data_IF_425600400024
#
_entry.id   IF_425600400024
#
_cell.length_a   1.000
_cell.length_b   1.000
_cell.length_c   1.000
_cell.angle_alpha   90.00
_cell.angle_beta   90.00
_cell.angle_gamma   90.00
#
_symmetry.space_group_name_H-M   'P 1'
#
loop_
_entity.id
_entity.type
_entity.pdbx_description
1 polymer ?
#
# COMPACT_ATOMS: atom_id res chain seq x y z
N UNK A 1 10.48 -23.27 16.01
CA UNK A 1 10.70 -23.41 14.27
C UNK A 1 10.85 -22.35 13.35
N UNK A 2 10.00 -21.15 13.26
CA UNK A 2 9.90 -19.95 12.96
C UNK A 2 11.38 -19.50 13.18
N UNK A 3 11.96 -19.60 14.04
CA UNK A 3 13.65 -19.00 15.22
C UNK A 3 14.43 -19.31 13.72
N UNK A 4 14.43 -20.88 13.83
CA UNK A 4 15.71 -21.95 12.67
C UNK A 4 15.33 -21.02 11.36
N UNK A 5 14.16 -21.03 10.61
CA UNK A 5 14.65 -20.62 9.17
C UNK A 5 14.92 -19.07 9.01
N UNK A 6 14.81 -18.28 10.11
CA UNK A 6 14.84 -16.71 9.95
C UNK A 6 16.55 -16.35 9.97
N UNK A 7 17.54 -17.35 10.63
CA UNK A 7 18.85 -16.94 10.73
C UNK A 7 19.45 -18.99 9.94
N UNK A 8 18.92 -19.11 9.15
CA UNK A 8 19.87 -20.30 8.60
C UNK A 8 21.30 -19.41 7.33
N UNK A 9 21.07 -18.54 6.65
CA UNK A 9 22.29 -17.64 5.95
C UNK A 9 22.37 -16.60 6.45
N UNK A 10 23.23 -15.26 6.51
CA UNK A 10 23.32 -14.26 6.68
C UNK A 10 22.80 -13.52 5.21
N UNK A 11 23.30 -14.40 4.08
CA UNK A 11 23.21 -14.01 3.17
C UNK A 11 21.05 -13.84 2.69
N UNK A 12 20.35 -14.58 3.46
CA UNK A 12 18.94 -14.40 2.96
C UNK A 12 18.35 -13.07 3.82
N UNK A 13 19.37 -12.89 5.10
CA UNK A 13 18.65 -11.40 5.79
C UNK A 13 19.21 -10.14 5.08
N UNK A 14 20.05 -10.45 4.11
CA UNK A 14 20.72 -9.64 2.89
C UNK A 14 19.55 -9.27 2.14
N UNK A 15 19.50 -10.06 1.58
CA UNK A 15 18.60 -9.99 0.29
C UNK A 15 17.05 -9.18 0.83
N UNK A 16 16.22 -9.62 2.49
CA UNK A 16 15.25 -9.50 2.59
C UNK A 16 15.45 -7.52 3.05
N UNK A 17 16.79 -6.99 3.52
CA UNK A 17 17.10 -5.61 3.47
C UNK A 17 17.37 -5.55 2.06
N UNK A 18 17.41 -5.65 1.16
CA UNK A 18 17.91 -5.05 0.00
C UNK A 18 16.41 -4.91 -0.99
N UNK A 19 15.62 -6.23 -0.48
CA UNK A 19 14.03 -5.99 -1.42
C UNK A 19 13.86 -5.11 -0.21
N UNK A 20 13.36 -5.02 0.75
CA UNK A 20 13.21 -4.19 1.34
C UNK A 20 13.44 -2.20 1.08
N UNK A 21 14.51 -2.42 0.59
CA UNK A 21 15.47 -0.75 0.86
C UNK A 21 14.41 -0.50 -0.67
N UNK A 22 14.85 -1.51 -1.39
CA UNK A 22 14.36 -1.38 -2.79
C UNK A 22 12.85 -0.89 -3.13
N UNK A 23 12.10 -1.79 -2.48
CA UNK A 23 10.73 -1.35 -2.41
C UNK A 23 10.85 0.07 -1.53
N UNK A 24 11.12 0.39 -0.76
CA UNK A 24 10.67 1.64 0.23
C UNK A 24 11.34 3.15 -0.57
N UNK A 25 12.54 2.81 -1.50
CA UNK A 25 12.92 3.60 -2.45
C UNK A 25 11.81 3.98 -3.58
N UNK A 26 11.84 2.81 -4.06
CA UNK A 26 10.09 2.89 -5.00
C UNK A 26 8.74 3.53 -4.59
N UNK A 27 8.71 2.92 -3.41
CA UNK A 27 7.57 3.62 -2.77
C UNK A 27 7.53 5.26 -2.41
N UNK A 28 8.83 5.66 -1.66
CA UNK A 28 8.71 7.29 -2.33
C UNK A 28 9.07 7.90 -3.60
N UNK A 29 9.47 7.29 -4.20
CA UNK A 29 9.14 7.83 -5.53
C UNK A 29 8.06 7.80 -6.48
N UNK A 30 7.20 6.76 -6.08
CA UNK A 30 6.07 6.77 -7.26
C UNK A 30 4.55 6.00 -6.94
N UNK A 31 5.08 5.78 -5.16
CA UNK A 31 3.99 4.93 -4.06
C UNK A 31 3.45 3.40 -4.40
N UNK A 32 4.68 2.87 -5.18
CA UNK A 32 4.50 1.89 -5.56
C UNK A 32 5.32 0.60 -4.73
N UNK A 33 5.18 0.96 -3.70
CA UNK A 33 6.59 0.20 -3.02
C UNK A 33 6.01 -1.81 -2.38
N UNK A 34 4.56 -1.84 -2.39
CA UNK A 34 4.13 -3.26 -2.40
C UNK A 34 4.49 -3.79 -3.49
N UNK A 35 4.01 -3.18 -4.66
CA UNK A 35 4.56 -4.14 -5.85
C UNK A 35 6.03 -4.94 -6.27
N UNK A 36 6.87 -3.97 -5.77
CA UNK A 36 7.89 -4.97 -6.04
C UNK A 36 8.25 -6.15 -4.46
N UNK A 37 8.23 -5.41 -3.06
CA UNK A 37 7.99 -6.08 -1.73
C UNK A 37 7.15 -7.32 -1.99
N UNK A 38 5.97 -7.25 -2.07
CA UNK A 38 4.98 -8.45 -2.19
C UNK A 38 5.81 -9.75 -3.12
N UNK A 39 6.48 -9.39 -4.14
CA UNK A 39 6.76 -10.63 -4.87
C UNK A 39 8.00 -11.44 -4.32
N UNK A 40 8.71 -10.03 -4.01
CA UNK A 40 10.17 -10.22 -3.30
C UNK A 40 10.22 -11.07 -1.96
N UNK A 41 9.33 -10.88 -0.96
CA UNK A 41 8.66 -11.46 0.12
C UNK A 41 8.12 -12.82 -0.16
N UNK A 42 7.21 -13.11 -1.43
CA UNK A 42 6.80 -14.33 -1.68
C UNK A 42 8.10 -15.43 -2.44
N UNK A 43 8.92 -15.28 -3.22
CA UNK A 43 10.38 -15.47 -3.11
C UNK A 43 11.55 -16.40 -2.56
N UNK A 44 11.11 -14.86 -1.27
CA UNK A 44 12.20 -15.09 -0.21
C UNK A 44 11.62 -16.13 1.12
N UNK A 45 10.39 -16.22 1.36
CA UNK A 45 9.76 -17.24 2.42
C UNK A 45 9.40 -18.40 1.37
N UNK A 46 9.47 -18.91 2.87
CA UNK A 46 9.31 -20.52 2.16
C UNK A 46 7.54 -20.90 1.71
N UNK A 47 7.65 -21.31 0.67
CA UNK A 47 6.26 -22.06 0.48
C UNK A 47 5.24 -22.03 1.05
N UNK A 48 5.10 -22.40 2.33
CA UNK A 48 4.37 -22.62 3.72
C UNK A 48 3.59 -21.26 4.61
N UNK A 49 4.37 -19.93 3.95
CA UNK A 49 4.39 -18.96 4.77
C UNK A 49 2.92 -18.51 4.23
N UNK A 50 1.93 -18.47 5.28
CA UNK A 50 0.71 -18.30 4.64
C UNK A 50 0.55 -16.68 4.00
N UNK A 51 -0.06 -16.31 3.10
CA UNK A 51 -0.44 -15.43 2.15
C UNK A 51 -0.87 -13.67 3.55
N UNK A 52 -1.62 -14.37 4.15
CA UNK A 52 -1.87 -13.05 5.36
C UNK A 52 -0.56 -12.74 6.03
N UNK A 53 0.24 -13.39 6.47
CA UNK A 53 1.08 -12.90 6.91
C UNK A 53 2.96 -12.40 6.17
N UNK A 54 2.45 -12.69 5.17
CA UNK A 54 3.51 -12.01 3.97
C UNK A 54 2.69 -10.62 3.53
N UNK A 55 1.46 -10.20 3.48
CA UNK A 55 0.27 -9.58 3.41
C UNK A 55 1.24 -8.33 4.87
N UNK A 56 1.15 -8.92 5.88
CA UNK A 56 0.85 -7.93 7.15
C UNK A 56 2.26 -7.67 7.54
N UNK A 57 3.68 -8.67 7.24
CA UNK A 57 4.68 -7.82 7.38
C UNK A 57 5.24 -6.58 6.07
N UNK A 58 4.31 -6.45 4.53
CA UNK A 58 3.72 -5.42 4.02
C UNK A 58 3.07 -4.76 3.99
N UNK A 59 2.34 -4.32 5.40
CA UNK A 59 1.88 -3.51 5.84
C UNK A 59 2.39 -2.84 6.65
N UNK A 60 3.23 -3.47 7.37
CA UNK A 60 3.96 -3.25 8.67
C UNK A 60 5.17 -2.01 7.91
N UNK A 61 5.85 -2.64 7.04
CA UNK A 61 6.51 -2.22 6.68
C UNK A 61 6.08 -1.00 6.00
N UNK A 62 5.12 -0.84 5.10
CA UNK A 62 4.09 0.33 4.33
C UNK A 62 3.92 1.63 5.67
N UNK A 63 3.36 0.96 6.70
CA UNK A 63 2.77 1.92 7.68
C UNK A 63 4.10 2.82 8.36
N UNK A 64 5.40 2.10 8.63
CA UNK A 64 6.57 2.60 9.19
C UNK A 64 7.21 3.53 8.46
N UNK A 65 7.25 3.53 6.99
CA UNK A 65 7.15 4.38 5.55
C UNK A 65 6.28 5.34 5.90
N UNK A 66 5.28 5.22 5.50
CA UNK A 66 4.08 6.22 5.63
C UNK A 66 3.67 7.39 6.81
N UNK A 67 4.40 7.02 7.85
CA UNK A 67 4.19 7.54 9.25
C UNK A 67 5.48 8.53 8.97
N UNK A 68 6.84 8.20 8.24
CA UNK A 68 7.87 8.78 8.27
C UNK A 68 7.70 10.34 7.76
N UNK A 69 7.01 9.40 6.11
CA UNK A 69 6.73 10.65 4.68
C UNK A 69 5.45 11.47 5.62
N UNK A 70 4.61 11.13 6.33
CA UNK A 70 3.32 12.37 6.77
C UNK A 70 4.25 13.12 7.37
N UNK A 71 5.35 12.77 8.54
CA UNK A 71 5.98 13.54 9.83
C UNK A 71 6.50 15.00 9.01
N UNK A 72 7.24 14.50 7.82
CA UNK A 72 7.94 14.92 6.81
C UNK A 72 7.04 15.89 6.21
N UNK A 73 5.73 15.43 5.52
CA UNK A 73 4.82 16.35 5.37
C UNK A 73 3.93 17.86 5.94
N UNK A 74 4.04 16.85 6.88
CA UNK A 74 3.30 17.81 7.96
C UNK A 74 3.70 18.93 8.22
N UNK A 75 5.35 18.99 8.23
CA UNK A 75 6.48 20.14 8.58
C UNK A 75 6.67 20.69 7.59
N UNK A 76 6.32 20.76 6.08
CA UNK A 76 6.25 21.46 4.91
C UNK A 76 5.08 22.06 4.44
N UNK A 77 3.94 21.60 4.82
CA UNK A 77 2.88 21.78 3.48
C UNK A 77 1.98 22.37 4.98
N UNK A 78 0.93 23.11 5.01
CA UNK A 78 -0.46 23.38 5.95
C UNK A 78 -1.71 22.67 5.52
N UNK A 79 -1.73 21.53 6.21
CA UNK A 79 -2.83 20.43 6.18
C UNK A 79 -4.05 21.19 6.19
N UNK A 80 -5.49 20.95 5.41
CA UNK A 80 -6.47 20.90 6.01
C UNK A 80 -7.09 19.74 6.39
N UNK A 81 -6.75 19.84 8.14
CA UNK A 81 -7.38 18.84 9.19
C UNK A 81 -8.87 18.47 9.40
N UNK A 82 -9.66 19.39 9.05
CA UNK A 82 -11.16 19.55 8.94
C UNK A 82 -11.16 18.25 7.87
N UNK A 83 -10.63 18.05 6.57
CA UNK A 83 -11.31 17.31 5.65
C UNK A 83 -10.26 16.02 5.74
N UNK A 84 -9.05 16.03 6.38
CA UNK A 84 -8.13 15.21 6.47
C UNK A 84 -8.80 14.39 7.41
N UNK A 85 -9.34 14.83 8.31
CA UNK A 85 -9.65 13.74 9.77
C UNK A 85 -10.43 12.58 8.45
N UNK A 86 -11.44 13.59 8.72
CA UNK A 86 -13.17 12.40 8.45
C UNK A 86 -12.30 11.29 7.40
N UNK A 87 -12.07 12.56 6.19
CA UNK A 87 -11.13 11.04 5.30
C UNK A 87 -10.53 9.78 5.70
N UNK A 88 -9.58 9.94 6.31
CA UNK A 88 -8.19 9.62 7.39
C UNK A 88 -9.27 7.89 8.24
N UNK A 89 -10.10 8.84 8.75
CA UNK A 89 -11.48 7.85 9.92
C UNK A 89 -12.27 6.72 8.62
N UNK A 90 -12.50 7.15 7.71
CA UNK A 90 -13.20 6.53 6.82
C UNK A 90 -12.40 5.90 5.61
N UNK A 91 -11.63 5.93 5.80
CA UNK A 91 -10.68 5.14 5.03
C UNK A 91 -9.92 3.82 5.76
N UNK A 92 -9.35 4.43 7.08
CA UNK A 92 -9.16 3.23 8.13
C UNK A 92 -10.46 2.63 8.43
N UNK A 93 -11.42 2.65 8.30
CA UNK A 93 -12.48 1.78 8.64
C UNK A 93 -12.55 0.66 7.54
N UNK A 94 -12.68 1.53 6.32
CA UNK A 94 -13.12 0.41 5.36
C UNK A 94 -12.04 -0.30 4.84
N UNK A 95 -10.75 0.05 5.29
CA UNK A 95 -9.34 -0.61 4.65
C UNK A 95 -9.41 -1.91 6.27
N UNK A 96 -9.99 -1.78 7.30
CA UNK A 96 -10.44 -3.05 8.22
C UNK A 96 -11.33 -3.72 8.05
N UNK A 97 -12.45 -3.37 7.26
CA UNK A 97 -13.37 -4.03 7.01
C UNK A 97 -12.51 -4.97 5.78
N UNK A 98 -11.79 -4.14 4.71
CA UNK A 98 -11.08 -4.54 3.48
C UNK A 98 -9.91 -5.79 4.01
N UNK A 99 -9.67 -5.67 5.15
CA UNK A 99 -8.61 -7.03 5.47
C UNK A 99 -9.25 -7.73 6.85
N UNK A 100 -10.55 -7.55 6.64
CA UNK A 100 -11.55 -8.95 7.51
C UNK A 100 -11.92 -9.91 6.36
N UNK A 101 -12.42 -9.33 4.66
CA UNK A 101 -12.96 -9.75 4.30
C UNK A 101 -11.57 -10.86 3.51
N UNK A 102 -10.32 -10.58 3.49
CA UNK A 102 -9.06 -11.30 2.88
C UNK A 102 -9.82 -12.86 3.30
N UNK A 103 -9.89 -12.73 5.27
CA UNK A 103 -9.68 -14.27 5.98
C UNK A 103 -10.68 -15.28 5.22
N UNK A 104 -11.94 -14.71 4.15
CA UNK A 104 -12.98 -15.52 3.93
C UNK A 104 -12.17 -16.16 2.31
N UNK A 105 -11.41 -15.26 1.61
CA UNK A 105 -11.03 -15.45 0.61
C UNK A 105 -10.24 -17.02 0.62
N UNK A 106 -10.33 -17.90 -0.77
CA UNK A 106 -9.69 -19.23 -0.21
C UNK A 106 -8.32 -18.58 -0.83
N UNK A 107 -6.88 -19.44 -0.11
CA UNK A 107 -5.38 -18.88 -0.40
C UNK A 107 -5.27 -19.08 -1.82
N UNK A 108 -5.66 -20.27 -2.35
CA UNK A 108 -5.37 -20.73 -3.46
C UNK A 108 -5.48 -19.62 -4.80
N UNK A 109 -6.58 -18.38 -4.38
CA UNK A 109 -6.91 -17.55 -5.55
C UNK A 109 -6.45 -16.00 -5.20
N UNK A 110 -5.72 -16.08 -4.01
CA UNK A 110 -5.33 -15.00 -3.51
C UNK A 110 -4.02 -14.57 -4.14
N UNK A 111 -3.21 -15.22 -4.85
CA UNK A 111 -1.96 -15.19 -5.20
C UNK A 111 -1.91 -15.04 -6.38
N UNK A 112 -2.51 -15.82 -7.62
CA UNK A 112 -3.04 -14.81 -8.49
C UNK A 112 -4.14 -13.41 -8.80
N UNK A 113 -4.82 -13.64 -8.01
CA UNK A 113 -5.28 -12.08 -8.62
C UNK A 113 -4.36 -11.39 -7.82
N UNK A 114 -3.88 -11.19 -6.61
CA UNK A 114 -2.62 -9.50 -6.78
C UNK A 114 -1.70 -9.95 -8.03
N UNK A 115 -1.17 -11.29 -8.29
CA UNK A 115 0.18 -10.97 -9.76
C UNK A 115 -1.30 -10.16 -10.77
N UNK A 116 -2.74 -10.30 -10.81
CA UNK A 116 -3.47 -9.34 -11.86
C UNK A 116 -3.53 -8.28 -11.64
N UNK A 117 -3.40 -7.94 -10.31
CA UNK A 117 -4.35 -6.45 -9.85
C UNK A 117 -2.79 -5.98 -9.83
N UNK A 118 -1.32 -6.51 -9.77
CA UNK A 118 -0.37 -5.90 -9.52
C UNK A 118 0.19 -5.70 -10.86
N UNK A 119 -0.11 -6.37 -12.12
CA UNK A 119 0.30 -6.31 -13.78
C UNK A 119 -0.31 -5.22 -13.78
N UNK A 120 -2.09 -4.96 -13.83
CA UNK A 120 -3.13 -4.06 -14.04
C UNK A 120 -2.80 -2.79 -13.10
N UNK A 121 -2.34 -2.79 -12.23
CA UNK A 121 -1.99 -1.08 -11.38
C UNK A 121 0.02 -0.80 -12.27
N UNK A 122 0.52 -1.59 -12.74
CA UNK A 122 1.63 -1.23 -13.11
C UNK A 122 1.50 -0.98 -14.57
N UNK A 123 0.68 -1.35 -15.12
CA UNK A 123 0.64 -1.34 -16.49
C UNK A 123 -0.15 0.45 -16.46
N UNK A 124 -1.00 0.39 -15.58
CA UNK A 124 -1.77 1.99 -15.59
C UNK A 124 -1.09 3.24 -15.28
N UNK A 125 0.45 3.19 -14.11
CA UNK A 125 0.81 3.54 -14.04
C UNK A 125 2.03 4.10 -15.32
N UNK A 126 2.43 2.96 -15.60
CA UNK A 126 3.04 3.80 -17.25
C UNK A 126 2.46 4.14 -17.75
N UNK A 127 1.23 3.55 -18.33
CA UNK A 127 0.63 4.34 -19.65
C UNK A 127 -0.13 6.04 -18.54
N UNK A 128 -0.22 6.27 -17.59
CA UNK A 128 -0.59 7.30 -17.22
C UNK A 128 0.34 8.57 -16.86
N UNK A 129 1.31 9.26 -17.73
CA UNK A 129 2.17 9.82 -17.41
C UNK A 129 1.99 11.21 -16.86
N UNK A 130 0.85 11.86 -16.61
CA UNK A 130 0.18 13.04 -15.90
C UNK A 130 -0.01 13.00 -14.76
N UNK A 131 0.52 12.41 -13.75
CA UNK A 131 0.86 12.58 -12.05
C UNK A 131 0.63 13.59 -11.38
N UNK A 132 -0.13 14.43 -10.71
CA UNK A 132 0.03 15.30 -9.71
C UNK A 132 0.49 16.54 -10.59
N UNK A 133 0.10 17.32 -11.38
CA UNK A 133 0.49 18.43 -12.43
C UNK A 133 -0.63 19.94 -11.95
N UNK A 134 -1.56 19.24 -11.37
CA UNK A 134 -2.89 20.15 -11.38
C UNK A 134 -3.34 20.55 -9.52
N UNK A 135 -2.05 21.63 -9.53
CA UNK A 135 -2.41 22.01 -8.24
C UNK A 135 -3.78 23.13 -8.19
N UNK A 136 -4.88 22.27 -7.49
CA UNK A 136 -5.89 23.50 -8.11
C UNK A 136 -6.08 24.07 -6.57
N UNK A 137 -6.15 25.29 -6.91
CA UNK A 137 -6.51 26.15 -5.44
C UNK A 137 -7.79 26.23 -4.99
N UNK A 138 -8.49 25.93 -5.74
CA UNK A 138 -10.13 26.62 -5.24
C UNK A 138 -10.79 25.71 -4.20
N UNK A 139 -11.77 26.08 -3.21
CA UNK A 139 -11.98 25.57 -2.42
C UNK A 139 -13.18 24.89 -3.39
N UNK A 140 -12.51 23.62 -1.97
CA UNK A 140 -13.97 22.08 -2.96
C UNK A 140 -14.75 22.26 -2.64
N UNK A 141 -16.06 22.20 -3.74
CA UNK A 141 -17.37 21.82 -3.24
C UNK A 141 -17.99 20.97 -2.16
N UNK A 142 -19.30 21.19 -1.66
CA UNK A 142 -19.65 20.28 -0.24
C UNK A 142 -19.81 18.65 -1.28
N UNK A 143 -19.72 18.71 -2.73
CA UNK A 143 -20.52 17.46 -3.81
C UNK A 143 -19.35 16.87 -3.30
N UNK A 144 -17.72 17.78 -4.08
CA UNK A 144 -16.49 17.09 -4.50
C UNK A 144 -15.59 16.28 -3.22
N UNK A 145 -16.07 17.21 -1.89
CA UNK A 145 -15.81 16.53 -0.55
C UNK A 145 -16.38 15.04 -0.47
N UNK A 146 -17.70 15.17 -0.91
CA UNK A 146 -18.48 13.88 -0.85
C UNK A 146 -17.74 12.72 -1.37
N UNK A 147 -17.16 12.87 -2.79
CA UNK A 147 -17.32 12.37 -4.05
C UNK A 147 -15.42 11.46 -3.00
N UNK A 148 -14.72 12.80 -2.89
CA UNK A 148 -13.65 12.82 -2.28
C UNK A 148 -13.42 11.59 -1.33
N UNK A 149 -14.64 11.91 -0.20
CA UNK A 149 -14.50 10.82 1.15
C UNK A 149 -15.17 9.39 0.71
N UNK A 150 -16.15 9.19 -0.63
CA UNK A 150 -16.29 8.13 -0.86
C UNK A 150 -15.31 7.13 -1.60
N UNK A 151 -14.41 7.84 -2.64
CA UNK A 151 -13.39 7.28 -3.40
C UNK A 151 -12.25 7.05 -2.25
N UNK A 152 -11.77 8.20 -1.86
CA UNK A 152 -11.01 7.56 0.01
C UNK A 152 -11.29 6.38 0.41
N UNK A 153 -12.78 6.17 0.62
CA UNK A 153 -12.91 4.86 1.92
C UNK A 153 -13.01 3.50 0.33
N UNK A 154 -13.33 3.94 -0.29
CA UNK A 154 -12.65 2.62 -1.60
C UNK A 154 -11.98 2.70 -2.16
N UNK A 155 -10.99 3.46 -1.77
CA UNK A 155 -9.14 3.24 -2.35
C UNK A 155 -8.87 2.34 -0.88
N UNK A 156 -9.44 2.54 0.28
CA UNK A 156 -8.90 2.46 1.37
C UNK A 156 -9.79 0.68 1.86
N UNK A 157 -10.85 0.46 1.45
CA UNK A 157 -11.44 -0.79 1.29
C UNK A 157 -10.60 -1.75 0.25
N UNK A 158 -10.08 -1.56 -0.84
CA UNK A 158 -8.57 -2.11 -1.65
C UNK A 158 -7.53 -2.56 -1.02
N UNK A 159 -7.27 -1.20 -0.55
CA UNK A 159 -5.77 -1.08 0.15
C UNK A 159 -5.95 -2.18 1.76
N UNK A 160 -6.99 -2.46 2.05
CA UNK A 160 -7.00 -3.53 3.41
C UNK A 160 -7.55 -4.80 2.43
N UNK A 161 -7.75 -4.91 1.30
CA UNK A 161 -7.78 -6.60 0.88
C UNK A 161 -6.59 -6.70 0.16
N UNK A 162 -5.80 -5.74 -0.69
CA UNK A 162 -5.04 -6.22 -1.34
C UNK A 162 -3.25 -5.51 -0.80
N UNK A 163 -3.52 -4.03 -1.01
CA UNK A 163 -2.82 -3.05 -0.28
C UNK A 163 -1.75 -2.56 -1.74
N UNK A 164 -0.59 -3.26 -2.56
CA UNK A 164 0.12 -2.93 -3.48
C UNK A 164 -0.58 -1.72 -4.41
N UNK A 165 -0.05 -0.99 -4.87
CA UNK A 165 -0.62 0.44 -5.55
C UNK A 165 -1.28 1.36 -5.18
N UNK A 166 -1.75 1.42 -3.92
CA UNK A 166 -2.80 2.34 -3.15
C UNK A 166 -2.46 3.84 -3.55
N UNK A 167 -1.14 3.99 -3.48
CA UNK A 167 -0.66 5.04 -3.41
C UNK A 167 -0.22 5.81 -4.82
N UNK A 168 -0.38 4.99 -5.88
CA UNK A 168 -0.29 5.45 -7.34
C UNK A 168 -1.93 5.64 -7.78
N UNK A 169 -3.04 5.15 -6.98
CA UNK A 169 -4.36 5.39 -7.05
C UNK A 169 -5.07 6.67 -5.95
N UNK A 170 -4.40 6.92 -4.99
CA UNK A 170 -4.49 8.20 -4.08
C UNK A 170 -3.66 9.73 -5.06
N UNK A 171 -2.90 9.42 -5.72
CA UNK A 171 -2.28 10.25 -6.76
C UNK A 171 -2.92 10.59 -8.29
N UNK A 172 -3.84 9.88 -7.99
CA UNK A 172 -5.24 10.70 -9.32
C UNK A 172 -6.51 11.18 -8.55
#
# INVERSE_FOLDING_TARGET
EFRRVLFRSDSFFYYLVLVGFAAGLMDAAVGGGGLLQIPGLFNLLPNATPVASVMGVNKFASCCGTLTATGQYLRRIPVPWKMLLPAAALAFAASYLGAKTVVYFPVQYMKPAMLVIMIAMCLYTFLKKDLGQTVRTEKLTRCETLWGLFFGALIGFYDGVFGPGTGSLLAF
#
